data_IF_776368005835
#
_entry.id   IF_776368005835
#
_cell.length_a   1.000
_cell.length_b   1.000
_cell.length_c   1.000
_cell.angle_alpha   90.00
_cell.angle_beta   90.00
_cell.angle_gamma   90.00
#
_symmetry.space_group_name_H-M   'P 1'
#
loop_
_entity.id
_entity.type
_entity.pdbx_description
1 polymer ?
#
# COMPACT_ATOMS: atom_id res chain seq x y z
N UNK A 1 -3.39 -18.95 -28.31
CA UNK A 1 -5.00 -18.83 -27.08
C UNK A 1 -5.44 -17.32 -27.44
N UNK A 2 -6.24 -16.78 -28.87
CA UNK A 2 -6.18 -15.78 -28.92
C UNK A 2 -6.97 -14.79 -28.24
N UNK A 3 -7.99 -15.42 -27.44
CA UNK A 3 -8.40 -14.19 -26.36
C UNK A 3 -7.76 -13.93 -25.23
N UNK A 4 -7.28 -14.68 -24.71
CA UNK A 4 -6.19 -14.15 -23.79
C UNK A 4 -5.29 -13.35 -24.17
N UNK A 5 -4.20 -13.66 -24.90
CA UNK A 5 -3.46 -12.60 -25.47
C UNK A 5 -4.10 -11.24 -26.23
N UNK A 6 -5.25 -11.28 -26.70
CA UNK A 6 -5.89 -9.74 -27.02
C UNK A 6 -6.05 -9.00 -25.68
N UNK A 7 -7.01 -9.81 -24.67
CA UNK A 7 -7.26 -9.36 -23.21
C UNK A 7 -6.05 -8.65 -22.61
N UNK A 8 -5.31 -9.40 -22.64
CA UNK A 8 -3.69 -8.74 -22.23
C UNK A 8 -2.95 -7.64 -22.87
N UNK A 9 -3.41 -7.33 -24.16
CA UNK A 9 -2.63 -6.39 -25.23
C UNK A 9 -3.78 -5.22 -24.73
N UNK A 10 -5.48 -5.40 -24.68
CA UNK A 10 -6.27 -4.17 -24.37
C UNK A 10 -5.78 -3.70 -23.12
N UNK A 11 -5.24 -4.57 -22.28
CA UNK A 11 -5.20 -4.00 -20.98
C UNK A 11 -3.70 -2.86 -20.64
N UNK A 12 -2.46 -3.85 -21.63
CA UNK A 12 -1.05 -3.30 -21.83
C UNK A 12 -1.42 -1.99 -22.12
N UNK A 13 -2.36 -1.82 -23.17
CA UNK A 13 -2.87 -0.51 -24.13
C UNK A 13 -3.31 0.48 -23.36
N UNK A 14 -4.35 0.03 -22.15
CA UNK A 14 -4.84 0.98 -21.13
C UNK A 14 -4.25 1.49 -20.56
N UNK A 15 -4.36 3.21 -21.10
CA UNK A 15 -3.20 4.67 -20.39
C UNK A 15 -4.44 5.29 -20.70
N UNK A 16 -5.54 5.92 -19.27
CA UNK A 16 -5.91 6.73 -19.28
C UNK A 16 -5.79 7.79 -18.58
N UNK A 17 -6.54 8.95 -19.04
CA UNK A 17 -5.55 10.17 -18.89
C UNK A 17 -5.73 10.50 -17.36
N UNK A 18 -5.01 11.03 -16.48
CA UNK A 18 -4.64 11.60 -15.03
C UNK A 18 -6.08 12.47 -14.78
N UNK A 19 -6.42 12.33 -13.68
CA UNK A 19 -7.74 12.70 -12.89
C UNK A 19 -7.06 14.16 -12.11
N UNK A 20 -5.91 14.46 -12.15
CA UNK A 20 -5.68 15.62 -11.16
C UNK A 20 -4.11 16.08 -12.20
N UNK A 21 -4.00 17.88 -11.96
CA UNK A 21 -2.59 18.63 -12.39
C UNK A 21 -1.48 17.85 -11.81
N UNK A 22 -0.28 17.49 -12.67
CA UNK A 22 0.95 16.88 -12.03
C UNK A 22 1.82 17.83 -11.06
N UNK A 23 1.50 19.35 -11.59
CA UNK A 23 2.05 20.19 -10.29
C UNK A 23 1.53 20.68 -8.98
N UNK A 24 -0.19 20.82 -9.36
CA UNK A 24 -1.28 20.85 -8.32
C UNK A 24 -0.75 19.41 -6.85
N UNK A 25 -1.13 18.79 -7.78
CA UNK A 25 -0.41 17.49 -6.88
C UNK A 25 0.42 17.12 -6.20
N UNK A 26 1.59 17.60 -7.18
CA UNK A 26 2.55 17.53 -6.32
C UNK A 26 3.15 18.70 -4.97
N UNK A 27 3.02 19.59 -6.02
CA UNK A 27 2.54 20.70 -4.28
C UNK A 27 1.73 19.98 -2.92
N UNK A 28 0.59 19.70 -3.15
CA UNK A 28 -0.11 19.37 -2.34
C UNK A 28 0.62 18.24 -1.32
N UNK A 29 1.23 17.28 -1.86
CA UNK A 29 2.21 16.32 -1.05
C UNK A 29 3.31 16.41 -0.66
N UNK A 30 3.54 17.73 -1.32
CA UNK A 30 4.86 18.14 -0.77
C UNK A 30 5.03 19.30 0.42
N UNK A 31 3.95 19.79 0.45
CA UNK A 31 3.40 20.83 1.42
C UNK A 31 2.94 19.42 2.59
N UNK A 32 2.14 18.73 2.48
CA UNK A 32 1.80 17.69 3.64
C UNK A 32 3.36 17.46 4.32
N UNK A 33 3.85 16.48 3.54
CA UNK A 33 5.47 15.91 3.78
C UNK A 33 5.73 16.62 4.95
N UNK A 34 5.96 17.93 4.29
CA UNK A 34 7.06 19.18 5.19
C UNK A 34 6.29 18.82 6.33
N UNK A 35 5.10 19.31 6.10
CA UNK A 35 4.36 19.23 7.84
C UNK A 35 4.20 18.33 8.64
N UNK A 36 4.74 17.16 8.15
CA UNK A 36 5.16 16.02 9.16
C UNK A 36 6.75 15.73 9.40
N UNK A 37 7.28 16.54 8.99
CA UNK A 37 8.84 16.30 8.85
C UNK A 37 9.51 16.67 10.42
N UNK A 38 8.57 17.07 11.17
CA UNK A 38 9.22 17.80 12.47
C UNK A 38 8.31 17.08 13.28
N UNK A 39 7.48 16.31 13.31
CA UNK A 39 6.28 15.75 14.08
C UNK A 39 6.75 14.30 14.38
N UNK A 40 7.39 14.34 15.81
CA UNK A 40 7.96 13.33 16.68
C UNK A 40 6.61 11.81 16.06
N UNK A 41 7.77 10.60 15.87
CA UNK A 41 6.57 9.46 16.17
C UNK A 41 5.94 8.90 17.48
N UNK A 42 7.01 9.73 18.07
CA UNK A 42 6.88 8.95 19.87
C UNK A 42 6.63 7.30 19.36
N UNK A 43 7.13 6.61 19.09
CA UNK A 43 7.39 5.40 19.09
C UNK A 43 7.34 4.29 20.70
N UNK A 44 6.86 3.67 21.18
CA UNK A 44 6.90 2.85 21.91
C UNK A 44 6.37 1.45 21.87
N UNK A 45 7.83 0.44 22.18
CA UNK A 45 7.61 -0.84 22.09
C UNK A 45 6.49 -1.17 23.62
N UNK A 46 6.41 -2.45 23.50
CA UNK A 46 5.94 -3.51 24.08
C UNK A 46 6.04 -4.74 24.14
N UNK A 47 6.68 -5.39 24.77
CA UNK A 47 6.72 -7.17 24.42
C UNK A 47 4.89 -7.62 24.58
N UNK A 48 5.24 -8.66 23.54
CA UNK A 48 4.38 -9.23 23.07
C UNK A 48 4.11 -11.24 23.36
N UNK A 49 3.74 -11.83 24.59
CA UNK A 49 4.05 -13.42 24.15
C UNK A 49 3.20 -13.98 23.02
N UNK A 50 4.42 -14.67 22.70
CA UNK A 50 4.66 -15.78 21.40
C UNK A 50 5.32 -17.20 21.77
N UNK A 51 4.45 -18.23 21.08
CA UNK A 51 5.05 -19.32 20.70
C UNK A 51 6.37 -19.43 20.22
N UNK A 52 6.42 -19.01 19.22
CA UNK A 52 7.07 -18.45 18.87
C UNK A 52 9.13 -18.66 19.41
N UNK A 53 9.82 -19.43 19.72
CA UNK A 53 10.70 -19.28 20.44
C UNK A 53 12.18 -18.31 20.45
N UNK A 54 12.26 -18.82 18.88
CA UNK A 54 13.26 -18.08 17.76
C UNK A 54 13.08 -16.23 17.36
N UNK A 55 12.24 -15.79 17.58
CA UNK A 55 11.90 -14.23 17.27
C UNK A 55 11.39 -13.35 18.65
N UNK A 56 12.15 -12.00 18.85
CA UNK A 56 11.11 -11.14 19.85
C UNK A 56 9.94 -10.67 19.02
N UNK A 57 9.22 -10.33 19.46
CA UNK A 57 7.83 -10.14 19.61
C UNK A 57 7.17 -8.94 20.38
N UNK A 58 7.29 -7.85 19.60
CA UNK A 58 6.82 -6.31 20.45
C UNK A 58 5.35 -5.79 19.52
N UNK A 59 4.72 -4.98 20.41
CA UNK A 59 3.88 -4.49 20.08
C UNK A 59 4.54 -2.65 19.36
N UNK A 60 4.73 -1.92 18.27
CA UNK A 60 5.06 -0.58 18.45
C UNK A 60 3.80 -0.11 18.56
N UNK A 61 3.36 0.84 19.24
CA UNK A 61 2.40 2.14 18.91
C UNK A 61 3.64 3.20 18.56
N UNK A 62 2.92 3.66 17.18
CA UNK A 62 3.63 4.98 16.68
C UNK A 62 2.43 6.46 16.48
N UNK A 63 2.69 7.72 16.57
CA UNK A 63 1.61 8.57 15.83
C UNK A 63 1.61 8.72 14.37
N UNK A 64 0.02 8.55 14.12
CA UNK A 64 -0.20 8.73 12.62
C UNK A 64 -0.09 9.91 12.39
N UNK A 65 -1.32 10.26 11.15
CA UNK A 65 -1.55 11.27 10.46
C UNK A 65 -2.59 12.37 11.56
N UNK A 66 -2.89 11.93 12.44
CA UNK A 66 -3.85 12.82 13.11
C UNK A 66 -3.67 12.68 14.60
N UNK A 67 -2.34 12.34 14.91
CA UNK A 67 -1.89 11.57 16.11
C UNK A 67 -2.51 10.30 16.67
N UNK A 68 -3.05 9.74 15.64
CA UNK A 68 -4.08 8.62 16.34
C UNK A 68 -2.62 7.36 16.86
N UNK A 69 -2.70 6.82 17.87
CA UNK A 69 -1.84 5.88 17.91
C UNK A 69 -2.20 4.39 17.24
N UNK A 70 -1.47 4.37 16.30
CA UNK A 70 -1.18 3.48 15.00
C UNK A 70 -0.64 2.21 16.02
N UNK A 71 -1.11 1.00 15.81
CA UNK A 71 -0.29 -0.33 16.00
C UNK A 71 0.03 -1.01 15.31
N UNK A 72 1.28 -1.43 15.50
CA UNK A 72 1.87 -2.81 14.66
C UNK A 72 2.54 -3.93 15.63
N UNK A 73 2.66 -4.84 14.85
CA UNK A 73 3.30 -6.10 15.15
C UNK A 73 4.60 -6.03 14.85
N UNK A 74 5.88 -5.73 15.54
CA UNK A 74 7.13 -5.67 14.97
C UNK A 74 7.75 -7.00 15.60
N UNK A 75 8.46 -7.72 14.49
CA UNK A 75 9.15 -9.17 14.64
C UNK A 75 9.90 -9.00 14.65
N UNK A 76 11.32 -9.79 15.40
CA UNK A 76 12.75 -9.55 14.98
C UNK A 76 13.07 -10.94 15.27
N UNK A 77 13.74 -11.64 14.08
CA UNK A 77 14.34 -13.10 14.21
C UNK A 77 16.07 -13.01 14.75
N UNK A 78 16.28 -14.00 15.28
CA UNK A 78 17.36 -13.94 16.21
C UNK A 78 18.33 -13.96 15.66
N UNK A 79 18.95 -13.23 14.03
CA UNK A 79 19.90 -12.82 13.56
C UNK A 79 19.81 -11.37 13.95
N UNK A 80 18.76 -10.52 13.98
CA UNK A 80 18.93 -9.49 14.37
C UNK A 80 19.03 -9.38 16.13
N UNK A 81 18.30 -10.25 16.96
CA UNK A 81 18.80 -9.87 17.96
C UNK A 81 20.19 -10.33 18.59
N UNK A 82 21.12 -10.91 17.87
CA UNK A 82 22.62 -11.32 17.94
C UNK A 82 23.41 -10.28 17.14
N UNK A 83 22.60 -8.67 16.92
CA UNK A 83 23.62 -7.16 16.78
C UNK A 83 23.18 -7.08 14.73
N UNK A 84 22.75 -8.39 13.92
CA UNK A 84 22.77 -8.05 12.90
C UNK A 84 21.38 -6.93 12.74
N UNK A 85 22.23 -6.13 11.54
CA UNK A 85 20.59 -5.35 10.74
C UNK A 85 20.26 -5.88 9.84
N UNK A 86 18.43 -5.92 10.10
CA UNK A 86 18.21 -6.79 9.26
C UNK A 86 17.18 -5.89 8.59
N UNK A 87 17.04 -6.46 6.56
CA UNK A 87 16.11 -5.88 5.74
C UNK A 87 14.65 -6.27 6.57
N UNK A 88 14.33 -5.28 6.47
CA UNK A 88 12.29 -5.13 7.07
C UNK A 88 11.52 -4.84 5.83
N UNK A 89 10.73 -6.09 5.76
CA UNK A 89 9.11 -6.00 5.40
C UNK A 89 8.17 -5.02 6.31
N UNK A 90 7.24 -3.92 6.11
CA UNK A 90 6.46 -3.58 6.48
C UNK A 90 4.99 -4.11 5.56
N UNK A 91 4.40 -4.41 6.48
CA UNK A 91 3.08 -5.01 5.86
C UNK A 91 1.87 -3.88 6.40
N UNK A 92 0.78 -3.98 5.22
CA UNK A 92 -0.61 -3.42 5.30
C UNK A 92 -1.40 -4.32 5.06
N UNK A 93 -2.71 -3.99 5.68
CA UNK A 93 -3.41 -4.57 5.34
C UNK A 93 -4.82 -4.76 4.47
N UNK A 94 -5.13 -5.46 4.01
CA UNK A 94 -6.54 -5.71 3.44
C UNK A 94 -7.86 -4.81 4.08
N UNK A 95 -8.75 -4.57 3.22
CA UNK A 95 -10.21 -3.75 4.24
C UNK A 95 -10.72 -4.44 5.29
N UNK A 96 -10.96 -4.77 6.02
CA UNK A 96 -11.28 -4.89 7.57
C UNK A 96 -10.33 -5.44 8.36
N UNK A 97 -9.31 -5.92 7.82
CA UNK A 97 -8.03 -6.62 8.08
C UNK A 97 -7.57 -6.23 9.35
N UNK A 98 -6.36 -7.31 9.89
CA UNK A 98 -5.68 -6.58 11.05
C UNK A 98 -4.70 -6.92 11.12
N UNK A 99 -3.07 -7.18 11.89
CA UNK A 99 -1.47 -7.18 11.87
C UNK A 99 -1.96 -8.18 12.11
N UNK A 100 -3.03 -9.29 12.54
CA UNK A 100 -2.78 -10.69 12.80
C UNK A 100 -1.68 -11.17 13.98
N UNK A 101 -1.80 -12.39 13.82
CA UNK A 101 -0.48 -13.22 15.44
C UNK A 101 0.68 -13.43 13.73
N UNK A 102 1.78 -13.33 15.17
CA UNK A 102 3.36 -13.57 14.72
C UNK A 102 3.87 -14.66 13.32
N UNK A 103 2.62 -16.06 13.70
CA UNK A 103 2.77 -17.12 13.21
C UNK A 103 2.56 -16.57 11.45
N UNK A 104 1.72 -16.04 10.77
CA UNK A 104 1.29 -15.20 9.71
C UNK A 104 1.99 -14.85 9.07
N UNK A 105 3.55 -14.82 10.21
CA UNK A 105 4.77 -13.98 9.26
C UNK A 105 6.06 -14.90 9.45
N UNK A 106 5.96 -15.89 9.72
CA UNK A 106 6.98 -17.02 9.89
C UNK A 106 7.67 -17.21 8.84
N UNK A 107 7.36 -17.31 7.47
CA UNK A 107 8.48 -17.08 6.02
C UNK A 107 9.27 -16.15 5.93
N UNK A 108 8.82 -14.52 5.87
CA UNK A 108 9.81 -13.95 6.34
C UNK A 108 10.71 -13.62 7.20
N UNK A 109 9.94 -14.37 8.54
CA UNK A 109 11.32 -14.14 9.79
C UNK A 109 12.23 -15.61 9.34
N UNK A 110 12.00 -16.69 8.92
CA UNK A 110 12.71 -17.37 8.56
C UNK A 110 13.88 -17.21 7.39
N UNK A 111 13.15 -16.47 6.59
CA UNK A 111 14.10 -15.80 5.68
C UNK A 111 15.14 -14.77 6.17
N UNK A 112 15.41 -14.22 7.20
CA UNK A 112 16.21 -13.68 8.04
C UNK A 112 15.64 -11.91 8.00
N UNK A 113 14.30 -11.75 7.95
CA UNK A 113 13.88 -10.36 7.55
C UNK A 113 12.70 -10.16 8.73
N UNK A 114 13.31 -8.60 9.29
CA UNK A 114 12.59 -8.02 10.29
C UNK A 114 11.12 -7.66 9.74
N UNK A 115 9.91 -8.01 10.75
CA UNK A 115 8.54 -8.15 10.04
C UNK A 115 7.78 -6.57 11.11
N UNK A 116 7.33 -5.80 10.17
CA UNK A 116 6.52 -4.81 10.69
C UNK A 116 5.19 -4.34 9.92
N UNK A 117 4.05 -5.29 11.06
CA UNK A 117 2.46 -5.37 10.37
C UNK A 117 1.90 -4.97 11.17
N UNK A 118 1.28 -3.27 10.42
CA UNK A 118 0.35 -2.55 11.04
C UNK A 118 -1.25 -2.62 10.88
N UNK A 119 -1.60 -2.29 11.67
CA UNK A 119 -3.17 -2.00 11.81
C UNK A 119 -3.26 -1.19 10.86
N UNK A 120 -4.89 -1.23 10.46
CA UNK A 120 -5.13 -0.54 9.78
C UNK A 120 -6.61 0.55 10.63
N UNK A 121 -5.95 1.89 10.56
CA UNK A 121 -6.93 2.86 11.39
C UNK A 121 -8.55 2.29 11.90
N UNK A 122 -9.01 2.38 12.66
CA UNK A 122 -10.71 1.63 13.35
C UNK A 122 -10.98 0.47 13.17
N UNK A 123 -10.19 0.08 11.68
CA UNK A 123 -10.74 -1.60 11.31
C UNK A 123 -10.41 -2.75 11.92
N UNK A 124 -9.97 -3.70 11.81
CA UNK A 124 -10.20 -5.13 12.22
C UNK A 124 -9.06 -5.28 13.89
N UNK A 125 -8.22 -4.60 13.44
CA UNK A 125 -7.01 -4.14 14.40
C UNK A 125 -7.57 -4.05 16.16
N UNK A 126 -6.13 -3.40 16.62
CA UNK A 126 -6.49 -2.55 18.28
C UNK A 126 -6.55 -1.36 17.67
N UNK A 127 -6.04 -0.57 16.42
CA UNK A 127 -5.81 0.47 16.58
C UNK A 127 -7.30 0.85 16.15
N UNK A 128 -6.92 2.46 16.78
CA UNK A 128 -8.05 2.61 17.14
C UNK A 128 -8.58 3.97 15.59
N UNK A 129 -9.42 5.17 16.07
CA UNK A 129 -9.29 6.30 15.17
C UNK A 129 -9.68 7.19 16.05
N UNK A 130 -8.99 8.50 15.42
CA UNK A 130 -9.45 10.19 16.37
C UNK A 130 -9.50 11.12 15.30
N UNK A 131 -9.81 10.80 14.08
CA UNK A 131 -10.76 11.46 13.25
C UNK A 131 -11.97 11.93 13.46
N UNK A 132 -11.55 13.72 13.71
CA UNK A 132 -12.90 14.31 13.82
C UNK A 132 -13.90 14.31 12.93
N UNK A 133 -15.30 14.32 12.64
CA UNK A 133 -15.80 14.64 11.81
C UNK A 133 -17.03 15.79 12.18
N UNK A 134 -16.67 16.45 11.27
CA UNK A 134 -18.44 17.41 11.29
C UNK A 134 -19.08 17.39 10.29
N UNK A 135 -19.39 15.88 9.80
CA UNK A 135 -20.61 16.03 9.41
C UNK A 135 -20.73 14.22 9.41
N UNK A 136 -21.81 13.66 9.05
CA UNK A 136 -22.24 12.16 8.94
C UNK A 136 -21.88 11.58 7.78
N UNK A 137 -20.89 10.15 8.05
CA UNK A 137 -20.65 9.27 6.66
C UNK A 137 -21.69 7.90 6.90
N UNK A 138 -21.42 7.23 5.70
CA UNK A 138 -22.26 6.38 5.54
C UNK A 138 -21.30 4.81 6.40
N UNK A 139 -22.29 3.54 6.55
CA UNK A 139 -21.37 2.51 7.57
C UNK A 139 -20.20 2.56 6.68
N UNK A 140 -18.96 2.36 7.34
CA UNK A 140 -17.76 1.65 7.07
C UNK A 140 -16.54 2.97 7.62
N UNK A 141 -15.52 2.96 6.78
CA UNK A 141 -14.58 3.67 6.97
C UNK A 141 -14.62 4.78 5.89
N UNK A 142 -14.28 4.94 4.18
CA UNK A 142 -13.67 5.25 3.29
C UNK A 142 -14.34 6.64 3.12
N UNK A 143 -15.99 6.77 3.80
CA UNK A 143 -16.80 7.76 3.34
C UNK A 143 -16.56 8.96 4.27
N UNK A 144 -15.43 8.64 5.48
CA UNK A 144 -15.33 9.53 6.77
C UNK A 144 -14.62 10.88 6.13
N UNK A 145 -15.00 12.31 6.24
CA UNK A 145 -14.85 13.56 6.11
C UNK A 145 -14.53 13.66 4.43
N UNK A 146 -14.98 12.36 3.55
CA UNK A 146 -14.76 12.50 2.20
C UNK A 146 -14.70 13.80 1.35
N UNK A 147 -15.41 14.94 1.87
CA UNK A 147 -15.89 15.97 1.10
C UNK A 147 -14.74 16.50 1.19
N UNK A 148 -13.55 16.81 2.65
CA UNK A 148 -12.44 17.61 2.59
C UNK A 148 -11.40 16.96 2.48
N UNK A 149 -10.24 16.81 1.76
CA UNK A 149 -8.96 16.27 1.62
C UNK A 149 -8.14 15.89 2.73
N UNK A 150 -7.62 17.30 3.24
CA UNK A 150 -7.19 17.23 4.43
C UNK A 150 -7.71 16.59 6.28
N UNK A 151 -8.93 16.14 6.40
CA UNK A 151 -9.77 15.34 7.32
C UNK A 151 -10.34 14.23 6.84
N UNK A 152 -10.09 13.64 5.61
CA UNK A 152 -10.34 12.58 5.01
C UNK A 152 -9.54 11.42 5.66
N UNK A 153 -11.08 10.57 5.68
CA UNK A 153 -10.01 8.89 5.75
C UNK A 153 -9.00 8.49 5.36
N UNK A 154 -8.61 8.90 3.68
CA UNK A 154 -7.37 8.18 2.79
C UNK A 154 -6.54 9.37 3.19
N UNK A 155 -6.76 10.84 3.66
CA UNK A 155 -5.74 11.29 4.47
C UNK A 155 -5.14 11.03 5.39
N UNK A 156 -5.38 10.18 6.26
CA UNK A 156 -5.03 9.70 8.06
C UNK A 156 -4.66 8.38 7.44
N UNK A 157 -4.82 8.03 6.76
CA UNK A 157 -4.64 6.31 6.57
C UNK A 157 -3.18 6.16 5.57
N UNK A 158 -3.06 7.13 4.61
CA UNK A 158 -2.29 7.35 4.01
C UNK A 158 -0.87 7.53 5.16
N UNK A 159 -1.04 8.74 5.52
CA UNK A 159 0.18 9.45 6.73
C UNK A 159 0.78 8.40 7.56
N UNK A 160 -1.02 7.74 7.92
CA UNK A 160 -0.20 6.56 8.73
C UNK A 160 0.83 5.24 7.94
N UNK A 161 0.58 5.19 6.99
CA UNK A 161 1.73 4.25 6.20
C UNK A 161 2.37 4.80 5.85
N UNK A 162 2.88 6.03 5.64
CA UNK A 162 3.73 6.42 5.06
C UNK A 162 4.72 6.91 6.79
N UNK A 163 4.56 7.08 7.92
CA UNK A 163 4.95 6.65 9.01
C UNK A 163 5.36 5.63 9.32
N UNK A 164 4.41 4.77 9.23
CA UNK A 164 4.83 3.57 9.29
C UNK A 164 6.45 2.80 8.73
N UNK A 165 6.74 3.77 7.44
CA UNK A 165 8.22 3.07 6.98
C UNK A 165 9.32 3.86 7.78
N UNK A 166 8.63 5.09 8.17
CA UNK A 166 9.51 6.12 8.93
C UNK A 166 10.07 5.26 10.81
N UNK A 167 8.93 4.82 11.15
CA UNK A 167 8.64 3.97 12.21
C UNK A 167 9.98 2.46 11.99
N UNK A 168 9.77 2.09 10.88
CA UNK A 168 10.25 0.78 10.85
C UNK A 168 11.83 0.99 10.56
N UNK A 169 12.41 2.46 9.87
CA UNK A 169 13.87 2.71 9.75
C UNK A 169 14.24 3.27 11.11
N UNK A 170 13.24 3.76 12.03
CA UNK A 170 13.94 4.15 13.63
C UNK A 170 14.58 2.78 14.05
N UNK A 171 14.17 1.76 14.10
CA UNK A 171 14.54 0.63 14.46
C UNK A 171 16.34 -0.24 14.59
N UNK A 172 16.67 -0.41 15.92
CA UNK A 172 18.10 -0.44 15.65
C UNK A 172 18.13 -2.12 15.18
N UNK A 173 17.35 -2.63 15.11
CA UNK A 173 17.73 -4.08 14.61
C UNK A 173 17.35 -3.69 12.66
N UNK A 174 16.97 -2.25 12.21
CA UNK A 174 16.77 -2.50 11.00
C UNK A 174 17.74 -2.21 10.05
N UNK A 175 17.69 -2.14 9.01
CA UNK A 175 18.95 -1.76 7.87
C UNK A 175 17.79 -0.33 6.88
N UNK A 176 17.74 0.52 7.44
CA UNK A 176 17.14 1.36 6.58
C UNK A 176 17.12 1.56 5.16
N UNK A 177 18.14 1.26 4.41
CA UNK A 177 18.37 0.89 3.02
C UNK A 177 17.73 0.38 2.42
N UNK A 178 17.18 -0.82 3.09
CA UNK A 178 16.23 -2.05 2.95
C UNK A 178 15.46 -2.37 3.79
N UNK A 179 14.44 -0.97 3.65
CA UNK A 179 12.88 -1.40 3.73
C UNK A 179 12.40 -1.99 2.45
N UNK A 180 11.05 -2.95 2.31
CA UNK A 180 10.16 -3.45 1.73
C UNK A 180 8.33 -2.85 1.92
N UNK A 181 7.65 -2.49 1.62
CA UNK A 181 6.54 -2.38 1.96
C UNK A 181 5.34 -3.72 1.13
N UNK A 182 4.90 -4.33 1.55
CA UNK A 182 3.78 -5.59 1.11
C UNK A 182 2.47 -5.17 1.75
N UNK A 183 1.45 -5.67 0.53
CA UNK A 183 0.08 -5.65 0.80
C UNK A 183 -0.28 -6.15 -0.10
N UNK A 184 -1.64 -6.24 0.00
CA UNK A 184 -2.80 -6.88 -0.74
C UNK A 184 -4.43 -6.46 -1.06
N UNK A 185 -4.77 -5.60 -2.07
CA UNK A 185 -6.16 -4.72 -2.18
C UNK A 185 -6.07 -3.46 -1.10
N UNK A 186 -6.36 -3.46 -0.32
CA UNK A 186 -6.22 -1.88 0.33
C UNK A 186 -4.78 -1.94 0.98
N UNK A 187 -4.19 -3.11 1.62
CA UNK A 187 -2.65 -2.86 1.68
C UNK A 187 -1.98 -2.76 0.78
N UNK A 188 -2.11 -3.29 -0.81
CA UNK A 188 -1.69 -3.15 -2.12
C UNK A 188 -1.56 -1.48 -2.52
N UNK A 189 -2.74 -0.90 -2.06
CA UNK A 189 -2.92 0.65 -2.44
C UNK A 189 -2.28 1.45 -1.58
N UNK A 190 -1.90 1.10 -0.27
CA UNK A 190 -0.62 1.55 0.85
C UNK A 190 0.12 1.47 0.91
N UNK A 191 1.08 0.08 0.34
CA UNK A 191 2.15 -0.09 -0.18
C UNK A 191 2.56 0.87 -1.21
N UNK A 192 1.95 1.05 -2.55
CA UNK A 192 2.36 1.66 -3.51
C UNK A 192 2.23 3.45 -3.42
N UNK A 193 1.16 3.74 -2.11
CA UNK A 193 0.73 5.21 -1.39
C UNK A 193 2.52 5.59 -0.92
N UNK A 194 2.51 4.60 -0.03
CA UNK A 194 3.94 4.77 0.67
C UNK A 194 5.10 5.24 -0.13
N UNK A 195 5.74 3.62 -1.20
CA UNK A 195 6.59 3.95 -2.09
C UNK A 195 6.28 4.99 -2.96
N UNK A 196 5.52 5.97 -3.34
CA UNK A 196 5.05 7.27 -3.82
C UNK A 196 5.90 8.53 -3.24
N UNK A 197 5.55 8.06 -1.75
CA UNK A 197 5.76 9.16 -0.82
C UNK A 197 6.83 9.25 -0.11
N UNK A 198 7.04 7.94 0.77
CA UNK A 198 8.42 8.03 1.71
C UNK A 198 9.80 7.42 0.37
N UNK A 199 10.96 8.15 0.03
CA UNK A 199 11.89 7.73 -0.63
C UNK A 199 13.00 6.78 0.14
N UNK A 200 12.51 6.00 1.63
CA UNK A 200 13.04 5.26 2.07
C UNK A 200 12.10 3.52 1.86
N UNK A 201 11.80 3.80 1.10
CA UNK A 201 10.91 2.66 0.47
C UNK A 201 11.93 1.74 -0.18
N UNK A 202 12.50 0.76 -0.78
CA UNK A 202 13.61 0.19 -1.45
C UNK A 202 12.95 -0.82 -2.28
N UNK A 203 11.73 -1.39 -1.73
CA UNK A 203 11.04 -2.52 -2.97
C UNK A 203 9.77 -2.28 -2.29
N UNK A 204 8.87 -2.62 -3.50
CA UNK A 204 7.64 -3.02 -3.12
C UNK A 204 6.78 -4.28 -3.85
N UNK A 205 5.98 -4.75 -2.78
CA UNK A 205 4.80 -5.98 -3.51
C UNK A 205 3.67 -5.15 -3.38
N UNK A 206 2.85 -5.42 -3.93
CA UNK A 206 1.60 -4.81 -4.15
C UNK A 206 0.33 -5.74 -4.93
N UNK A 207 0.28 -6.64 -4.43
CA UNK A 207 -1.15 -7.47 -5.28
C UNK A 207 -2.70 -6.71 -4.77
N UNK A 208 -2.95 -7.11 -6.13
CA UNK A 208 -4.46 -7.24 -6.71
C UNK A 208 -4.57 -5.54 -5.54
N UNK A 209 -3.61 -4.43 -6.41
CA UNK A 209 -4.05 -3.01 -6.08
C UNK A 209 -5.14 -2.03 -5.43
N UNK A 210 -5.98 -1.86 -4.58
CA UNK A 210 -6.56 -1.25 -4.52
C UNK A 210 -6.20 0.39 -4.61
N UNK A 211 -6.85 1.81 -4.21
CA UNK A 211 -6.97 3.14 -4.41
C UNK A 211 -5.65 3.25 -6.15
N UNK A 212 -6.23 2.33 -7.17
CA UNK A 212 -5.56 2.64 -8.31
C UNK A 212 -7.15 2.53 -9.15
N UNK A 213 -7.19 4.36 -10.20
CA UNK A 213 -8.07 4.41 -10.92
C UNK A 213 -9.52 4.87 -10.50
N UNK A 214 -9.46 5.17 -9.23
CA UNK A 214 -10.95 5.26 -8.30
C UNK A 214 -11.75 6.38 -8.46
N UNK A 215 -11.90 6.69 -9.54
CA UNK A 215 -13.08 7.51 -10.43
C UNK A 215 -13.39 6.52 -11.45
N UNK A 216 -13.07 5.46 -11.76
CA UNK A 216 -13.68 4.22 -12.49
C UNK A 216 -13.70 3.31 -11.57
N UNK A 217 -12.78 2.92 -10.69
CA UNK A 217 -13.56 2.35 -9.48
C UNK A 217 -14.61 2.19 -9.11
N UNK A 218 -15.19 3.81 -8.61
CA UNK A 218 -15.87 4.33 -8.05
C UNK A 218 -17.63 4.00 -8.72
N UNK A 219 -17.15 4.49 -10.24
CA UNK A 219 -18.29 3.58 -11.14
C UNK A 219 -18.84 2.39 -11.39
N UNK A 220 -17.89 1.23 -11.34
CA UNK A 220 -18.25 0.08 -11.16
C UNK A 220 -17.86 -0.37 -9.78
N UNK A 221 -18.15 0.54 -8.85
CA UNK A 221 -17.35 -0.38 -7.13
C UNK A 221 -18.32 -1.16 -7.00
N UNK A 222 -17.75 -2.32 -6.34
CA UNK A 222 -18.23 -3.54 -5.31
C UNK A 222 -17.56 -3.32 -4.09
N UNK A 223 -17.49 -4.17 -2.75
CA UNK A 223 -16.80 -3.75 -1.63
C UNK A 223 -16.78 -2.26 -1.21
N UNK A 224 -15.66 -2.02 -0.54
CA UNK A 224 -15.45 -0.68 0.07
C UNK A 224 -15.69 0.53 -0.71
N UNK A 225 -15.73 0.40 -1.85
CA UNK A 225 -15.75 1.86 -2.75
C UNK A 225 -17.35 1.84 -3.12
N UNK A 226 -18.43 0.84 -2.59
CA UNK A 226 -19.75 1.36 -2.57
C UNK A 226 -20.00 2.26 -1.17
N UNK A 227 -18.96 2.15 -0.27
CA UNK A 227 -19.70 2.81 0.81
C UNK A 227 -19.51 4.65 0.25
N UNK A 228 -18.55 4.85 -0.50
CA UNK A 228 -18.25 6.70 -1.31
C UNK A 228 -19.54 6.68 -2.28
N UNK A 229 -19.88 5.09 -3.63
CA UNK A 229 -21.28 5.23 -4.01
C UNK A 229 -22.51 5.36 -3.09
N UNK A 230 -22.46 5.07 -2.22
CA UNK A 230 -23.84 5.14 -1.38
C UNK A 230 -23.98 6.64 -0.50
N UNK A 231 -22.73 7.20 -0.25
CA UNK A 231 -22.67 8.61 0.34
C UNK A 231 -22.68 9.83 -0.87
N UNK A 232 -22.48 9.50 -1.86
CA UNK A 232 -23.14 10.36 -3.45
C UNK A 232 -24.12 10.06 -3.84
N UNK A 233 -24.98 8.83 -3.59
CA UNK A 233 -25.61 8.60 -4.15
C UNK A 233 -26.90 9.25 -2.88
N UNK A 234 -26.66 9.31 -1.42
CA UNK A 234 -27.35 10.32 -0.77
C UNK A 234 -27.57 12.08 -0.95
N UNK A 235 -25.63 12.23 -1.12
CA UNK A 235 -25.86 13.54 -1.34
C UNK A 235 -24.83 13.73 -2.97
N UNK A 236 -25.66 14.25 -3.79
CA UNK A 236 -25.49 14.10 -5.06
C UNK A 236 -24.49 15.38 -5.86
N UNK A 237 -25.16 16.20 -5.28
CA UNK A 237 -24.44 17.48 -4.70
C UNK A 237 -22.50 17.86 -4.57
N UNK A 238 -22.41 16.70 -4.11
CA UNK A 238 -20.95 16.46 -3.00
C UNK A 238 -20.00 15.58 -4.32
N UNK A 239 -20.69 15.08 -5.39
CA UNK A 239 -19.73 14.60 -6.51
C UNK A 239 -18.35 15.02 -6.86
N UNK A 240 -18.63 16.21 -6.87
CA UNK A 240 -17.31 16.95 -7.54
C UNK A 240 -16.40 16.66 -6.42
N UNK A 241 -16.55 17.37 -5.47
CA UNK A 241 -15.67 17.35 -3.86
C UNK A 241 -14.98 15.83 -3.30
N UNK A 242 -16.03 15.12 -3.64
CA UNK A 242 -15.56 13.73 -3.47
C UNK A 242 -14.22 13.43 -4.28
N UNK A 243 -15.05 13.06 -5.99
CA UNK A 243 -13.87 12.99 -6.74
C UNK A 243 -12.36 13.65 -6.56
N UNK A 244 -12.33 15.17 -5.92
CA UNK A 244 -11.09 15.89 -5.94
C UNK A 244 -10.76 15.31 -5.06
N UNK A 245 -11.48 14.80 -3.68
CA UNK A 245 -10.56 14.25 -2.46
C UNK A 245 -9.72 12.89 -2.91
N UNK A 246 -10.78 12.55 -3.89
CA UNK A 246 -9.78 10.59 -4.45
C UNK A 246 -8.72 10.83 -5.24
N UNK A 247 -8.55 11.91 -5.78
CA UNK A 247 -7.62 12.21 -6.97
C UNK A 247 -6.18 12.73 -6.11
N UNK A 248 -6.33 12.69 -5.07
CA UNK A 248 -4.98 13.60 -4.51
C UNK A 248 -4.16 11.80 -3.59
N UNK A 249 -5.06 10.68 -3.81
CA UNK A 249 -5.07 9.71 -3.06
C UNK A 249 -4.98 8.59 -4.68
N UNK A 250 -5.39 8.79 -5.19
CA UNK A 250 -5.35 7.90 -6.68
C UNK A 250 -4.21 7.64 -7.03
N UNK A 251 -3.60 6.80 -7.30
CA UNK A 251 -2.33 5.94 -7.68
C UNK A 251 -2.37 6.35 -9.71
N UNK A 252 -3.47 6.44 -10.03
CA UNK A 252 -3.14 6.69 -11.24
C UNK A 252 -2.59 8.21 -11.65
N UNK A 253 -2.18 9.00 -10.73
CA UNK A 253 -1.80 10.29 -10.62
C UNK A 253 -0.42 10.51 -9.76
N UNK A 254 -0.18 8.96 -8.66
CA UNK A 254 1.23 9.42 -8.11
C UNK A 254 2.22 8.31 -8.34
N UNK A 255 1.14 7.50 -9.66
CA UNK A 255 2.47 6.18 -10.08
C UNK A 255 3.95 7.22 -10.67
N UNK A 256 3.67 7.64 -11.46
CA UNK A 256 5.16 8.67 -11.87
C UNK A 256 6.05 9.28 -10.75
N UNK A 257 5.58 9.15 -8.99
CA UNK A 257 6.43 9.45 -8.01
C UNK A 257 7.28 8.08 -7.75
N UNK A 258 6.49 6.82 -7.54
CA UNK A 258 7.26 5.71 -7.33
C UNK A 258 8.65 5.20 -7.90
N UNK A 259 9.85 5.31 -7.36
CA UNK A 259 11.04 5.36 -7.68
C UNK A 259 11.53 3.94 -7.06
N UNK A 260 11.19 2.95 -6.09
CA UNK A 260 11.60 1.76 -5.93
C UNK A 260 11.22 0.70 -7.14
N UNK A 261 11.95 -0.09 -7.34
CA UNK A 261 11.09 -1.35 -7.93
C UNK A 261 10.11 -2.13 -7.58
N UNK A 262 9.19 -2.41 -8.10
CA UNK A 262 7.47 -2.58 -7.83
C UNK A 262 7.23 -4.64 -8.69
N UNK A 263 6.79 -5.06 -7.77
CA UNK A 263 6.54 -6.13 -8.22
C UNK A 263 4.16 -6.23 -7.38
N UNK A 264 3.69 -5.93 -9.58
CA UNK A 264 2.39 -6.06 -8.67
C UNK A 264 1.76 -7.30 -9.10
N UNK A 265 0.73 -7.72 -8.67
CA UNK A 265 -0.27 -8.38 -9.14
C UNK A 265 -1.67 -8.51 -9.55
N UNK A 266 -2.39 -9.15 -10.34
CA UNK A 266 -3.80 -8.85 -10.89
C UNK A 266 -4.34 -10.10 -11.11
N UNK A 267 -5.64 -10.26 -10.41
CA UNK A 267 -6.40 -11.22 -11.11
C UNK A 267 -7.28 -11.00 -12.29
N UNK A 268 -7.72 -11.16 -13.14
CA UNK A 268 -8.54 -10.59 -14.46
C UNK A 268 -10.09 -10.81 -14.32
N UNK A 269 -10.39 -11.96 -13.31
CA UNK A 269 -11.54 -11.97 -12.58
C UNK A 269 -11.91 -10.83 -11.89
N UNK A 270 -11.22 -10.09 -11.15
CA UNK A 270 -11.63 -9.57 -9.71
C UNK A 270 -12.37 -8.54 -10.24
N UNK A 271 -13.32 -8.91 -9.61
CA UNK A 271 -14.64 -7.41 -9.36
C UNK A 271 -14.28 -6.35 -8.60
N UNK A 272 -13.10 -6.55 -7.10
CA UNK A 272 -12.86 -5.39 -6.29
C UNK A 272 -11.76 -4.80 -6.86
N UNK A 273 -11.10 -5.14 -7.37
CA UNK A 273 -9.38 -4.80 -7.77
C UNK A 273 -9.83 -4.59 -9.53
N UNK A 274 -10.45 -4.25 -10.20
CA UNK A 274 -10.34 -4.68 -11.25
C UNK A 274 -9.27 -4.29 -12.53
N UNK A 275 -9.23 -5.16 -13.36
CA UNK A 275 -7.44 -5.41 -14.21
C UNK A 275 -7.50 -3.37 -15.00
N UNK A 276 -8.81 -3.40 -15.33
CA UNK A 276 -8.23 -1.78 -15.69
C UNK A 276 -7.67 -0.91 -14.59
N UNK A 277 -8.23 -0.97 -13.69
CA UNK A 277 -7.59 -0.27 -12.71
C UNK A 277 -6.48 -0.06 -12.17
N UNK A 278 -5.78 -1.60 -11.78
CA UNK A 278 -4.39 -2.18 -11.74
C UNK A 278 -3.45 -1.78 -13.24
N UNK A 279 -3.90 -2.43 -14.63
CA UNK A 279 -3.27 -1.89 -15.31
C UNK A 279 -2.72 -0.10 -15.44
N UNK A 280 -4.11 0.73 -15.84
CA UNK A 280 -4.18 2.53 -15.44
C UNK A 280 -2.98 2.85 -14.93
N UNK A 281 -2.64 2.31 -13.65
CA UNK A 281 -1.32 2.51 -12.70
C UNK A 281 -0.01 1.73 -13.08
N UNK A 282 0.12 0.54 -13.51
CA UNK A 282 0.88 -0.42 -13.59
C UNK A 282 1.73 0.51 -14.88
N UNK A 283 0.93 0.45 -15.99
CA UNK A 283 1.30 1.15 -16.91
C UNK A 283 1.83 2.70 -17.12
N UNK A 284 1.56 3.45 -16.25
CA UNK A 284 1.88 4.60 -15.77
C UNK A 284 3.37 4.43 -14.75
N UNK A 285 3.92 3.30 -14.35
CA UNK A 285 4.83 3.51 -12.98
C UNK A 285 6.32 3.68 -14.42
N UNK A 286 7.11 4.10 -14.16
CA UNK A 286 8.28 4.49 -14.46
C UNK A 286 9.36 4.16 -13.97
N UNK A 287 9.73 3.62 -12.84
CA UNK A 287 10.84 2.36 -11.91
C UNK A 287 10.51 1.37 -12.31
N UNK A 288 11.76 0.47 -12.15
CA UNK A 288 11.66 -1.06 -12.70
C UNK A 288 10.03 -1.20 -11.88
N UNK A 289 9.53 -2.44 -13.00
CA UNK A 289 8.32 -2.89 -12.78
C UNK A 289 8.13 -4.38 -12.82
N UNK A 290 7.64 -5.00 -12.77
CA UNK A 290 6.95 -6.60 -13.14
C UNK A 290 5.32 -6.52 -12.64
N UNK A 291 4.77 -6.75 -13.70
CA UNK A 291 3.12 -7.54 -13.08
C UNK A 291 2.78 -9.06 -13.26
N UNK A 292 2.53 -9.85 -12.38
CA UNK A 292 2.23 -11.12 -12.56
C UNK A 292 0.59 -11.10 -12.57
N UNK A 293 0.06 -11.22 -14.44
CA UNK A 293 -1.48 -11.45 -14.17
C UNK A 293 -1.84 -13.27 -14.04
N UNK A 294 -2.53 -13.36 -13.48
CA UNK A 294 -3.51 -14.49 -13.33
C UNK A 294 -4.85 -14.21 -14.44
N UNK A 295 -4.97 -14.48 -15.06
CA UNK A 295 -6.63 -14.71 -15.92
C UNK A 295 -7.80 -15.19 -15.59
N UNK A 296 -7.44 -15.65 -14.35
CA UNK A 296 -9.25 -17.04 -14.10
C UNK A 296 -8.88 -16.77 -12.77
N UNK A 297 -8.04 -15.95 -12.16
CA UNK A 297 -8.50 -15.70 -10.48
C UNK A 297 -9.19 -14.42 -10.43
N UNK A 298 -9.83 -14.35 -9.53
CA UNK A 298 -10.80 -13.23 -8.64
C UNK A 298 -10.04 -12.26 -7.75
N UNK A 299 -10.86 -11.90 -7.15
CA UNK A 299 -10.02 -10.94 -6.02
C UNK A 299 -9.15 -12.35 -4.77
N UNK A 300 -8.34 -12.15 -4.70
CA UNK A 300 -7.44 -13.07 -3.95
C UNK A 300 -5.45 -13.42 -4.29
N UNK A 301 -5.16 -14.16 -3.56
CA UNK A 301 -3.39 -13.78 -3.70
C UNK A 301 -3.29 -15.32 -3.47
N UNK A 302 -2.32 -15.92 -4.28
CA UNK A 302 -2.09 -17.19 -4.77
C UNK A 302 -1.11 -17.45 -3.39
N UNK A 303 -0.62 -19.01 -3.10
CA UNK A 303 0.35 -19.38 -2.65
C UNK A 303 1.69 -19.06 -3.46
N UNK A 304 1.57 -19.09 -5.17
CA UNK A 304 2.42 -19.24 -6.11
C UNK A 304 2.72 -17.69 -6.11
N UNK A 305 1.85 -16.52 -5.96
CA UNK A 305 2.24 -15.52 -6.34
C UNK A 305 2.71 -14.77 -4.57
N UNK A 306 2.76 -15.47 -3.60
CA UNK A 306 3.47 -15.32 -2.57
C UNK A 306 4.80 -15.64 -2.53
N UNK A 307 5.12 -16.50 -3.36
CA UNK A 307 6.40 -17.39 -3.31
C UNK A 307 7.04 -15.88 -4.21
N UNK A 308 6.73 -15.76 -5.44
CA UNK A 308 7.21 -14.85 -6.34
C UNK A 308 7.40 -13.16 -5.75
N UNK A 309 6.54 -12.81 -4.63
CA UNK A 309 6.68 -11.85 -3.73
C UNK A 309 7.70 -12.00 -2.94
N UNK A 310 8.36 -13.46 -2.10
CA UNK A 310 9.47 -13.32 -1.80
C UNK A 310 10.89 -13.78 -2.63
N UNK A 311 10.56 -14.35 -3.78
CA UNK A 311 12.09 -14.13 -4.44
C UNK A 311 12.24 -12.63 -5.42
N UNK A 312 10.99 -11.78 -5.48
CA UNK A 312 11.47 -10.81 -6.25
C UNK A 312 12.39 -9.46 -4.84
N UNK A 313 11.28 -9.67 -3.56
CA UNK A 313 11.94 -8.91 -2.48
C UNK A 313 13.35 -9.45 -2.17
N UNK A 314 13.39 -11.02 -2.36
CA UNK A 314 15.12 -11.35 -2.34
C UNK A 314 15.98 -10.78 -3.45
N UNK A 315 15.82 -10.73 -4.56
CA UNK A 315 16.88 -9.63 -5.31
C UNK A 315 17.06 -8.30 -5.16
N UNK A 316 15.53 -7.86 -5.12
CA UNK A 316 15.35 -6.33 -4.61
C UNK A 316 16.26 -5.90 -3.61
N UNK A 317 16.88 -6.57 -2.58
CA UNK A 317 17.36 -6.29 -1.45
C UNK A 317 18.19 -6.77 -0.80
N UNK A 318 18.82 -7.77 -1.69
CA UNK A 318 20.52 -8.37 -1.85
C UNK A 318 21.40 -7.83 -2.66
N UNK A 319 20.84 -7.10 -3.81
CA UNK A 319 21.61 -6.76 -5.23
C UNK A 319 21.73 -5.55 -5.79
N UNK A 320 20.47 -5.12 -5.59
CA UNK A 320 19.73 -4.21 -6.38
C UNK A 320 18.94 -4.49 -7.44
N UNK A 321 17.94 -4.61 -8.19
CA UNK A 321 17.75 -5.47 -9.10
C UNK A 321 18.32 -4.99 -10.52
N UNK A 322 18.95 -5.97 -11.25
CA UNK A 322 19.30 -5.25 -12.73
C UNK A 322 17.92 -5.25 -13.54
N UNK A 323 18.06 -4.55 -14.44
CA UNK A 323 16.51 -4.44 -15.49
C UNK A 323 17.26 -5.98 -16.40
N UNK A 324 15.97 -6.67 -16.28
CA UNK A 324 15.69 -8.20 -17.12
C UNK A 324 15.67 -7.40 -18.54
N UNK A 325 16.06 -8.48 -19.30
CA UNK A 325 15.98 -8.47 -20.12
C UNK A 325 14.61 -8.12 -20.83
N UNK A 326 13.80 -8.32 -20.63
CA UNK A 326 12.11 -8.87 -20.86
C UNK A 326 11.44 -7.38 -20.68
N UNK A 327 12.30 -6.57 -19.63
CA UNK A 327 11.90 -5.16 -19.37
C UNK A 327 12.09 -3.91 -20.44
N UNK A 328 13.09 -4.63 -21.14
CA UNK A 328 13.99 -3.64 -21.84
C UNK A 328 13.26 -3.73 -23.16
N UNK A 329 12.89 -4.97 -23.52
CA UNK A 329 12.10 -5.35 -25.18
C UNK A 329 10.60 -4.65 -25.16
N UNK A 330 10.08 -4.12 -24.05
CA UNK A 330 8.56 -3.41 -23.87
C UNK A 330 8.65 -2.00 -23.86
N UNK A 331 10.04 -1.40 -23.33
CA UNK A 331 9.90 0.12 -23.30
C UNK A 331 10.51 0.47 -24.77
N UNK A 332 11.23 -0.47 -25.70
CA UNK A 332 11.99 -0.11 -27.32
C UNK A 332 11.21 -0.25 -28.28
N UNK A 333 10.00 -0.47 -27.51
CA UNK A 333 8.78 -0.77 -29.08
C UNK A 333 7.86 0.48 -29.17
N UNK A 334 7.86 1.53 -28.27
CA UNK A 334 6.93 2.90 -28.61
C UNK A 334 7.97 3.98 -28.95
#
# INVERSE_FOLDING_TARGET
MHAINRRKNDLLAYRPSVTMDVEELNQYWENVLNSYAERPLDVKRQTVETPITTVRTERLTYKGGDDTPIHGLYIVPQQGLNGAKLPCVVIYQGYTGDKGLPERYAAWLLLGYAVFAVDARGQGGETGNLLTSDEGFVKGWVSQGITNTERSYYQAITMDAVRAVDTAALQDEVDESRIAVVGASQGGGLSLLAAALNSKVSAVVADIPNMCHMDFGLMNSTSSLTEIAQYIKRYPERLNAVLSTLAHFDLLNLAERIKAPVLMSVGWKDTVCMPETIYAVYNRIRSLKQLNDYPFSGHEVSEYQNRESILFLQEALKNGLKPSIDAIEQQDKN
#
